data_IF_322294692182
#
_entry.id   IF_322294692182
#
_cell.length_a   1.000
_cell.length_b   1.000
_cell.length_c   1.000
_cell.angle_alpha   90.00
_cell.angle_beta   90.00
_cell.angle_gamma   90.00
#
_symmetry.space_group_name_H-M   'P 1'
#
loop_
_entity.id
_entity.type
_entity.pdbx_description
1 polymer ?
#
# COMPACT_ATOMS: atom_id res chain seq x y z
N UNK A 1 16.65 -11.07 3.67
CA UNK A 1 15.77 -11.67 4.87
C UNK A 1 16.23 -12.16 5.33
N UNK A 2 15.63 -13.22 6.79
CA UNK A 2 16.71 -14.06 7.43
C UNK A 2 15.73 -15.31 6.74
N UNK A 3 17.20 -16.14 6.69
CA UNK A 3 16.74 -16.86 6.51
C UNK A 3 16.93 -18.23 7.60
N UNK A 4 15.25 -19.25 7.52
CA UNK A 4 15.14 -19.67 8.89
C UNK A 4 16.12 -21.00 8.67
N UNK A 5 15.93 -21.54 7.45
CA UNK A 5 17.43 -23.02 7.05
C UNK A 5 18.16 -22.56 7.18
N UNK A 6 19.16 -21.56 6.93
CA UNK A 6 20.28 -21.32 6.85
C UNK A 6 20.94 -20.64 8.60
N UNK A 7 20.27 -19.75 8.96
CA UNK A 7 20.10 -19.11 10.23
C UNK A 7 20.87 -18.12 9.79
N UNK A 8 21.18 -17.84 8.76
CA UNK A 8 21.55 -16.35 8.30
C UNK A 8 20.92 -15.19 7.45
N UNK A 9 21.65 -13.88 7.70
CA UNK A 9 20.83 -12.88 6.91
C UNK A 9 20.71 -13.13 5.37
N UNK A 10 20.19 -13.73 4.05
CA UNK A 10 20.32 -13.38 2.73
C UNK A 10 20.66 -11.91 2.55
N UNK A 11 22.23 -11.99 1.88
CA UNK A 11 22.52 -10.63 1.30
C UNK A 11 21.40 -10.37 0.20
N UNK A 12 20.81 -8.77 0.43
CA UNK A 12 20.12 -8.04 -0.54
C UNK A 12 20.50 -8.94 -1.95
N UNK A 13 19.66 -9.14 -2.87
CA UNK A 13 20.07 -9.33 -4.16
C UNK A 13 19.85 -7.91 -4.79
N UNK A 14 20.94 -7.35 -5.14
CA UNK A 14 20.98 -6.19 -6.22
C UNK A 14 19.82 -6.40 -7.19
N UNK A 15 18.83 -5.81 -7.38
CA UNK A 15 17.95 -5.61 -8.01
C UNK A 15 17.73 -4.30 -8.79
N UNK A 16 17.20 -4.39 -9.95
CA UNK A 16 16.84 -3.58 -11.08
C UNK A 16 15.77 -2.38 -10.57
N UNK A 17 14.77 -2.64 -9.72
CA UNK A 17 13.82 -2.64 -9.74
C UNK A 17 13.79 -2.34 -7.70
N UNK A 18 14.11 -0.66 -7.52
CA UNK A 18 13.85 0.19 -6.31
C UNK A 18 12.62 0.36 -5.75
N UNK A 19 12.62 0.08 -4.58
CA UNK A 19 11.02 0.96 -4.37
C UNK A 19 11.60 1.82 -2.79
N UNK A 20 10.75 3.21 -3.21
CA UNK A 20 11.28 3.65 -1.57
C UNK A 20 9.57 3.17 -0.79
N UNK A 21 9.53 2.94 0.64
CA UNK A 21 8.98 2.59 1.72
C UNK A 21 8.99 4.29 2.63
N UNK A 22 7.56 4.71 2.63
CA UNK A 22 7.37 5.76 3.53
C UNK A 22 7.13 5.16 4.88
N UNK A 23 7.16 4.90 5.95
CA UNK A 23 7.23 4.38 7.19
C UNK A 23 6.40 5.46 8.03
N UNK A 24 4.24 4.42 8.09
CA UNK A 24 3.75 4.94 8.75
C UNK A 24 3.72 3.86 10.26
N UNK A 25 4.54 2.78 10.29
CA UNK A 25 4.40 1.73 10.86
C UNK A 25 4.74 0.45 9.84
N UNK A 26 5.58 0.03 9.36
CA UNK A 26 5.63 -0.88 8.36
C UNK A 26 6.05 -2.00 9.17
N UNK A 27 5.54 -2.90 8.70
CA UNK A 27 5.85 -4.56 9.66
C UNK A 27 6.93 -4.81 8.98
N UNK A 28 7.73 -5.53 9.47
CA UNK A 28 9.08 -6.90 9.09
C UNK A 28 8.51 -7.57 7.37
N UNK A 29 7.42 -8.47 8.50
CA UNK A 29 7.04 -9.27 7.35
C UNK A 29 6.79 -8.46 6.14
N UNK A 30 5.83 -7.21 5.99
CA UNK A 30 5.45 -6.76 4.61
C UNK A 30 6.77 -6.69 4.12
N UNK A 31 8.18 -6.15 4.38
CA UNK A 31 9.08 -5.96 3.59
C UNK A 31 9.87 -6.70 3.00
N UNK A 32 9.67 -8.35 4.00
CA UNK A 32 10.36 -9.36 3.48
C UNK A 32 8.90 -9.97 2.48
N UNK A 33 7.62 -9.56 2.10
CA UNK A 33 7.03 -9.40 0.69
C UNK A 33 7.74 -8.92 -0.15
N UNK A 34 8.22 -7.78 -0.51
CA UNK A 34 8.39 -6.79 -1.17
C UNK A 34 9.66 -7.32 -1.79
N UNK A 35 10.46 -8.60 -0.81
CA UNK A 35 11.58 -8.22 -0.96
C UNK A 35 11.65 -9.75 -2.25
N UNK A 36 10.77 -10.28 -1.89
CA UNK A 36 10.31 -11.59 -2.22
C UNK A 36 9.88 -11.41 -3.81
N UNK A 37 9.38 -10.61 -3.70
CA UNK A 37 8.81 -9.78 -5.12
C UNK A 37 10.14 -9.65 -5.87
N UNK A 38 11.33 -9.09 -5.50
CA UNK A 38 12.45 -8.92 -6.59
C UNK A 38 13.12 -7.23 -6.06
N UNK A 39 12.46 -6.59 -5.22
CA UNK A 39 12.49 -4.98 -5.36
C UNK A 39 13.33 -5.26 -4.12
N UNK A 40 14.65 -4.03 -4.40
CA UNK A 40 15.07 -3.38 -3.35
C UNK A 40 14.77 -2.12 -2.92
N UNK A 41 14.47 -2.15 -1.00
CA UNK A 41 13.53 -1.85 -0.49
C UNK A 41 14.38 -0.40 -0.02
N UNK A 42 14.01 0.49 0.04
CA UNK A 42 14.63 1.56 0.97
C UNK A 42 13.32 2.12 2.05
N UNK A 43 13.65 2.07 3.41
CA UNK A 43 12.50 2.65 4.42
C UNK A 43 13.23 4.17 4.47
N UNK A 44 11.90 4.55 3.88
CA UNK A 44 12.22 6.40 4.44
C UNK A 44 11.31 6.60 5.73
N UNK A 45 11.58 8.05 6.43
CA UNK A 45 10.23 8.27 7.63
C UNK A 45 9.33 9.12 7.05
N UNK A 46 8.47 8.85 7.65
CA UNK A 46 6.92 9.48 7.11
C UNK A 46 7.10 11.25 6.70
N UNK A 47 8.05 11.45 7.25
CA UNK A 47 8.32 12.98 7.50
C UNK A 47 8.94 13.26 5.68
N UNK A 48 9.58 12.33 5.35
CA UNK A 48 9.94 12.49 3.91
C UNK A 48 9.19 13.60 2.94
N UNK A 49 10.20 14.09 2.42
CA UNK A 49 9.27 15.04 1.25
C UNK A 49 9.16 14.54 0.22
N UNK A 50 7.74 15.16 -0.26
CA UNK A 50 7.65 14.38 -1.72
C UNK A 50 8.54 14.94 -2.93
N UNK A 51 8.93 15.99 -2.98
CA UNK A 51 9.76 16.52 -3.70
C UNK A 51 11.06 15.80 -3.97
N UNK A 52 11.85 14.99 -2.39
CA UNK A 52 13.10 14.21 -2.77
C UNK A 52 12.56 12.85 -3.33
N UNK A 53 11.54 12.00 -2.88
CA UNK A 53 11.03 10.89 -3.47
C UNK A 53 10.85 10.95 -5.10
N UNK A 54 10.17 11.83 -5.35
CA UNK A 54 10.08 12.44 -7.06
C UNK A 54 11.12 12.70 -7.85
N UNK A 55 12.10 13.29 -6.89
CA UNK A 55 13.14 13.40 -7.89
C UNK A 55 13.90 11.91 -7.84
N UNK A 56 14.12 11.58 -7.27
CA UNK A 56 14.44 9.88 -6.85
C UNK A 56 13.95 9.06 -8.17
N UNK A 57 12.42 9.18 -8.17
CA UNK A 57 12.36 8.57 -9.19
C UNK A 57 12.17 9.20 -10.64
N UNK A 58 12.46 10.40 -10.80
CA UNK A 58 13.37 10.91 -11.60
C UNK A 58 14.06 10.64 -12.39
N UNK A 59 15.20 10.57 -11.64
CA UNK A 59 16.65 10.40 -11.61
C UNK A 59 16.67 9.40 -12.06
N UNK A 60 15.83 7.77 -12.06
CA UNK A 60 15.96 6.57 -11.93
C UNK A 60 16.80 6.07 -11.51
N UNK A 61 16.28 6.32 -9.77
CA UNK A 61 17.05 5.75 -8.80
C UNK A 61 15.81 4.97 -8.05
N UNK A 62 14.44 4.85 -8.44
CA UNK A 62 13.75 4.37 -7.72
C UNK A 62 12.52 4.18 -8.85
N UNK A 63 11.68 3.21 -8.74
CA UNK A 63 10.68 2.95 -9.88
C UNK A 63 9.43 2.98 -9.25
N UNK A 64 9.10 2.74 -7.60
CA UNK A 64 7.70 3.28 -7.41
C UNK A 64 7.84 3.63 -5.70
N UNK A 65 6.78 3.94 -5.03
CA UNK A 65 6.42 4.00 -3.86
C UNK A 65 5.50 3.43 -3.11
N UNK A 66 5.54 2.74 -1.99
CA UNK A 66 5.19 2.09 -1.10
C UNK A 66 4.22 3.01 0.19
N UNK A 67 3.27 3.41 0.04
CA UNK A 67 2.90 3.57 1.34
C UNK A 67 2.49 2.36 2.61
N UNK A 68 3.22 2.28 3.48
CA UNK A 68 3.31 1.37 4.35
C UNK A 68 1.52 1.43 5.49
N UNK A 69 1.86 0.07 5.70
CA UNK A 69 0.47 0.39 6.98
C UNK A 69 1.32 1.13 8.37
N UNK A 70 0.18 1.41 9.32
CA UNK A 70 0.21 2.52 10.85
C UNK A 70 -0.87 2.36 11.28
N UNK A 71 -0.83 2.85 12.62
CA UNK A 71 -1.64 3.26 13.70
C UNK A 71 -1.85 4.57 13.55
N UNK A 72 -3.27 4.75 13.64
CA UNK A 72 -3.66 5.97 14.17
C UNK A 72 -5.12 6.49 13.05
N UNK A 73 -5.65 7.89 12.94
CA UNK A 73 -6.76 8.31 13.00
C UNK A 73 -6.01 9.14 11.38
N UNK A 74 -6.54 8.65 9.70
CA UNK A 74 -5.93 9.08 8.94
C UNK A 74 -6.32 10.63 8.55
N UNK A 75 -7.54 10.87 9.03
CA UNK A 75 -7.84 12.26 8.72
C UNK A 75 -7.48 13.35 9.61
N UNK A 76 -6.32 13.11 10.33
CA UNK A 76 -5.53 14.11 11.37
C UNK A 76 -4.28 14.41 10.49
N UNK A 77 -3.82 13.45 9.46
CA UNK A 77 -2.53 13.21 8.83
C UNK A 77 -2.59 14.06 7.88
N UNK A 78 -2.79 15.33 7.36
CA UNK A 78 -3.00 17.02 6.88
C UNK A 78 -1.98 16.47 6.00
N UNK A 79 -0.71 17.09 6.53
CA UNK A 79 0.29 16.77 6.16
C UNK A 79 1.16 16.23 5.31
N UNK A 80 1.14 14.39 5.47
CA UNK A 80 1.18 13.12 4.82
C UNK A 80 0.39 13.39 3.29
N UNK A 81 -1.21 13.64 4.04
CA UNK A 81 -2.02 13.64 2.83
C UNK A 81 -1.58 14.71 1.65
N UNK A 82 -0.92 16.06 1.78
CA UNK A 82 -0.86 17.02 1.17
C UNK A 82 0.60 16.22 -0.11
N UNK A 83 1.67 15.65 0.81
CA UNK A 83 2.77 15.27 0.12
C UNK A 83 2.37 14.04 -0.43
N UNK A 84 1.00 13.26 -0.16
CA UNK A 84 1.08 12.07 -0.93
C UNK A 84 0.34 12.47 -2.04
N UNK A 85 -0.78 13.40 -2.40
CA UNK A 85 -1.20 14.19 -3.25
C UNK A 85 -0.55 14.52 -4.59
N UNK A 86 0.98 15.19 -3.84
CA UNK A 86 1.78 15.49 -4.73
C UNK A 86 2.15 13.97 -5.80
N UNK A 87 2.67 13.41 -4.95
CA UNK A 87 3.23 11.64 -5.38
C UNK A 87 2.01 11.25 -6.75
N UNK A 88 0.85 11.23 -5.97
CA UNK A 88 -0.07 10.93 -7.32
C UNK A 88 -0.11 12.20 -8.58
N UNK A 89 0.31 12.84 -8.58
CA UNK A 89 0.46 14.12 -9.57
C UNK A 89 1.17 14.07 -10.35
N UNK A 90 2.63 13.44 -9.55
CA UNK A 90 4.05 12.51 -10.14
C UNK A 90 3.64 11.24 -11.17
N UNK A 91 2.82 10.51 -11.27
CA UNK A 91 2.37 9.58 -11.54
C UNK A 91 3.41 8.58 -11.67
N UNK A 92 4.01 8.92 -10.16
CA UNK A 92 4.76 7.22 -10.09
C UNK A 92 4.28 6.42 -9.12
N UNK A 93 4.63 5.23 -9.56
CA UNK A 93 3.80 3.98 -9.29
C UNK A 93 3.95 3.68 -7.82
N UNK A 94 2.57 3.91 -7.78
CA UNK A 94 2.03 3.40 -5.69
C UNK A 94 1.39 2.28 -5.03
N UNK A 95 2.09 1.77 -4.47
CA UNK A 95 1.30 0.46 -3.28
C UNK A 95 0.88 0.99 -2.23
N UNK A 96 -0.32 1.39 -1.79
CA UNK A 96 -0.86 1.53 -0.24
C UNK A 96 -1.43 0.79 0.28
N UNK A 97 -0.66 0.05 1.56
CA UNK A 97 -1.82 -0.74 2.33
C UNK A 97 -1.74 -0.28 4.17
N UNK A 98 -2.96 -0.69 4.57
CA UNK A 98 -3.38 -0.42 5.61
C UNK A 98 -3.84 1.17 6.11
N UNK A 99 -3.31 1.74 6.77
CA UNK A 99 -2.88 3.26 7.02
C UNK A 99 -2.73 4.17 5.50
N UNK A 100 -1.69 3.62 4.83
CA UNK A 100 -1.47 4.13 3.76
C UNK A 100 -2.57 4.16 2.70
N UNK A 101 -3.13 2.84 2.70
CA UNK A 101 -4.79 2.76 1.81
C UNK A 101 -5.92 4.05 1.53
N UNK A 102 -5.91 4.12 3.43
CA UNK A 102 -6.70 5.63 3.64
C UNK A 102 -6.29 6.92 3.05
N UNK A 103 -4.77 6.91 3.65
CA UNK A 103 -4.20 8.00 3.21
C UNK A 103 -4.21 8.70 1.43
N UNK A 104 -4.13 7.35 0.87
CA UNK A 104 -4.53 7.65 -0.41
C UNK A 104 -5.83 7.84 -1.04
N UNK A 105 -6.61 7.43 -0.36
CA UNK A 105 -7.93 7.55 -0.59
C UNK A 105 -8.11 9.35 -0.37
N UNK A 106 -7.61 9.82 0.79
CA UNK A 106 -8.24 11.13 1.49
C UNK A 106 -7.51 12.00 0.35
N UNK A 107 -6.08 11.98 -0.15
CA UNK A 107 -5.08 12.27 -1.05
C UNK A 107 -5.83 12.36 -2.62
N UNK A 108 -6.53 11.16 -3.04
CA UNK A 108 -7.46 11.32 -3.85
C UNK A 108 -8.80 12.67 -3.86
N UNK A 109 -9.51 12.63 -2.71
CA UNK A 109 -10.12 13.56 -2.51
C UNK A 109 -11.78 12.65 -1.41
N UNK A 110 -11.82 11.33 -1.72
CA UNK A 110 -12.56 11.01 -1.22
C UNK A 110 -12.53 10.66 0.40
N UNK A 111 -13.65 10.61 0.92
CA UNK A 111 -13.80 10.76 2.45
C UNK A 111 -13.34 9.50 2.84
N UNK A 112 -12.79 9.04 4.43
CA UNK A 112 -12.74 8.27 5.13
C UNK A 112 -13.14 8.45 6.48
N UNK A 113 -14.52 7.72 6.76
CA UNK A 113 -15.34 7.93 7.94
C UNK A 113 -14.74 6.89 8.94
N UNK A 114 -15.34 7.36 10.50
CA UNK A 114 -14.31 6.04 11.92
C UNK A 114 -15.74 5.46 11.43
N UNK A 115 -15.79 4.15 12.07
CA UNK A 115 -16.70 2.92 11.66
C UNK A 115 -17.05 2.76 13.56
N UNK A 116 -18.29 3.04 13.54
CA UNK A 116 -19.08 2.45 15.57
C UNK A 116 -18.24 1.20 15.83
N UNK A 117 -18.23 0.15 15.10
CA UNK A 117 -17.82 -1.08 15.24
C UNK A 117 -15.99 -1.60 14.68
N UNK A 118 -16.08 -1.54 15.77
CA UNK A 118 -14.17 -2.57 15.73
C UNK A 118 -14.25 -3.73 15.06
N UNK A 119 -13.70 -3.93 13.92
CA UNK A 119 -13.75 -5.28 13.32
C UNK A 119 -12.27 -5.90 13.60
N UNK A 120 -11.58 -5.85 14.51
CA UNK A 120 -10.16 -6.32 14.19
C UNK A 120 -10.35 -8.03 14.11
N UNK A 121 -8.97 -8.08 13.17
CA UNK A 121 -9.37 -10.45 13.25
C UNK A 121 -9.08 -10.34 12.00
N UNK A 122 -8.81 -11.76 11.38
CA UNK A 122 -9.12 -12.65 10.04
C UNK A 122 -10.29 -12.14 9.76
N UNK A 123 -10.36 -11.99 8.45
CA UNK A 123 -11.84 -11.86 7.65
C UNK A 123 -11.68 -12.31 6.49
N UNK A 124 -12.39 -13.28 5.94
CA UNK A 124 -12.98 -13.75 4.49
C UNK A 124 -12.96 -12.14 3.28
N UNK A 125 -11.89 -12.52 2.68
CA UNK A 125 -11.70 -11.07 1.51
C UNK A 125 -12.06 -11.95 0.00
N UNK A 126 -12.96 -11.30 -0.48
CA UNK A 126 -13.02 -11.87 -1.69
C UNK A 126 -12.46 -11.16 -3.32
N UNK A 127 -11.45 -11.64 -3.27
CA UNK A 127 -11.18 -11.05 -4.96
C UNK A 127 -12.02 -11.47 -6.21
N UNK A 128 -11.25 -11.10 -7.35
CA UNK A 128 -11.80 -11.93 -8.55
C UNK A 128 -11.95 -13.49 -8.70
N UNK A 129 -10.99 -13.72 -7.98
CA UNK A 129 -10.93 -15.51 -8.45
C UNK A 129 -10.90 -16.20 -7.26
N UNK A 130 -10.57 -15.69 -5.96
CA UNK A 130 -10.40 -16.66 -4.76
C UNK A 130 -11.18 -15.38 -3.53
N UNK A 131 -10.82 -16.41 -2.83
CA UNK A 131 -11.19 -16.06 -1.25
C UNK A 131 -10.04 -16.32 -0.37
N UNK A 132 -9.72 -15.34 0.39
CA UNK A 132 -8.68 -15.29 1.01
C UNK A 132 -8.74 -14.67 2.24
N UNK A 133 -7.95 -15.58 3.56
CA UNK A 133 -8.54 -15.02 4.97
C UNK A 133 -7.42 -13.83 5.10
N UNK A 134 -7.54 -12.73 5.70
CA UNK A 134 -6.70 -11.61 5.46
C UNK A 134 -6.60 -10.80 7.05
N UNK A 135 -6.08 -10.41 7.88
CA UNK A 135 -5.54 -9.81 8.93
C UNK A 135 -6.27 -8.51 8.44
N UNK A 136 -7.35 -7.68 9.13
CA UNK A 136 -7.57 -6.17 8.70
C UNK A 136 -7.80 -5.81 10.68
N UNK A 137 -7.02 -4.56 10.62
CA UNK A 137 -7.19 -4.10 11.91
C UNK A 137 -7.64 -2.24 11.52
N UNK A 138 -9.07 -2.27 11.20
CA UNK A 138 -9.29 -0.82 10.55
C UNK A 138 -10.50 -0.29 11.27
N UNK A 139 -10.52 0.79 11.66
CA UNK A 139 -11.57 1.71 12.44
C UNK A 139 -12.49 2.38 10.97
N UNK A 140 -11.92 2.16 10.39
CA UNK A 140 -12.18 3.10 9.16
C UNK A 140 -12.86 2.63 8.17
N UNK A 141 -13.68 3.54 7.20
CA UNK A 141 -14.13 3.00 6.07
C UNK A 141 -14.61 4.24 4.65
N UNK A 142 -13.68 3.89 3.76
CA UNK A 142 -13.71 4.18 2.47
C UNK A 142 -15.20 4.48 1.80
N UNK A 143 -15.65 6.37 1.73
CA UNK A 143 -17.15 6.58 1.21
C UNK A 143 -16.80 5.83 -0.22
N UNK A 144 -18.32 5.46 -0.51
CA UNK A 144 -18.90 4.51 -1.72
C UNK A 144 -18.00 5.56 -2.98
N UNK A 145 -18.12 6.78 -2.73
CA UNK A 145 -17.75 7.65 -4.07
C UNK A 145 -16.41 7.33 -4.66
N UNK A 146 -15.29 6.60 -4.14
CA UNK A 146 -14.05 5.71 -4.11
C UNK A 146 -14.56 5.12 -5.74
N UNK A 147 -15.52 4.51 -6.08
CA UNK A 147 -16.10 4.15 -7.64
C UNK A 147 -16.38 4.77 -8.09
N UNK A 148 -16.12 5.78 -8.71
CA UNK A 148 -15.70 7.24 -9.57
C UNK A 148 -14.34 7.10 -9.82
N UNK A 149 -13.70 6.98 -8.87
CA UNK A 149 -12.14 6.90 -9.78
C UNK A 149 -11.26 5.87 -9.29
N UNK A 150 -11.90 4.92 -8.83
CA UNK A 150 -11.14 3.27 -8.51
C UNK A 150 -12.23 2.24 -8.92
N UNK A 151 -11.39 1.28 -8.92
CA UNK A 151 -12.14 -0.25 -9.37
C UNK A 151 -12.05 -0.74 -8.28
N UNK A 152 -13.14 -1.68 -7.36
CA UNK A 152 -13.01 -2.25 -6.21
C UNK A 152 -12.16 -3.51 -6.74
N UNK A 153 -11.23 -3.90 -6.58
CA UNK A 153 -10.28 -5.41 -6.64
C UNK A 153 -10.83 -6.32 -5.36
N UNK A 154 -11.24 -5.94 -4.34
CA UNK A 154 -11.65 -6.72 -3.41
C UNK A 154 -12.28 -6.57 -2.41
N UNK A 155 -13.18 -7.16 -2.02
CA UNK A 155 -14.29 -7.22 -0.77
C UNK A 155 -14.42 -7.91 0.50
N UNK A 156 -14.80 -7.57 1.27
CA UNK A 156 -15.10 -8.40 2.37
C UNK A 156 -16.21 -9.32 2.62
N UNK A 157 -15.99 -10.26 2.69
CA UNK A 157 -17.27 -11.80 2.04
C UNK A 157 -18.68 -11.21 3.34
N UNK A 158 -18.74 -10.30 4.08
CA UNK A 158 -19.76 -10.71 5.10
C UNK A 158 -20.63 -8.86 4.70
N UNK A 159 -20.05 -8.29 4.23
CA UNK A 159 -20.36 -6.65 4.20
C UNK A 159 -20.30 -6.28 3.02
N UNK A 160 -19.74 -7.13 1.62
CA UNK A 160 -19.23 -6.01 0.71
C UNK A 160 -18.24 -4.89 0.10
N UNK A 161 -17.83 -4.55 1.76
CA UNK A 161 -16.88 -3.12 1.77
C UNK A 161 -15.70 -3.23 1.14
N UNK A 162 -15.56 -2.52 0.22
CA UNK A 162 -14.18 -2.73 -0.69
C UNK A 162 -13.11 -2.04 0.46
N UNK A 163 -12.10 -3.06 -0.32
CA UNK A 163 -10.74 -3.04 1.02
C UNK A 163 -9.51 -3.68 -0.02
N UNK A 164 -9.52 -3.56 -1.33
CA UNK A 164 -8.98 -3.07 -2.11
C UNK A 164 -9.24 -2.72 -3.56
N UNK A 165 -8.32 -1.52 -3.81
CA UNK A 165 -8.81 -0.60 -5.45
C UNK A 165 -7.67 -0.75 -6.20
N UNK A 166 -8.05 -0.32 -7.25
CA UNK A 166 -6.90 0.11 -8.27
C UNK A 166 -7.55 1.09 -8.72
N UNK A 167 -6.59 2.35 -9.32
CA UNK A 167 -7.28 3.66 -9.12
C UNK A 167 -7.04 3.81 -11.09
N UNK A 168 -7.92 4.68 -11.39
CA UNK A 168 -8.07 4.48 -12.79
C UNK A 168 -7.76 5.30 -13.33
N UNK A 169 -7.26 5.26 -14.57
CA UNK A 169 -6.18 5.65 -15.47
C UNK A 169 -4.60 6.22 -14.64
N UNK A 170 -4.82 5.45 -13.49
CA UNK A 170 -3.25 5.81 -12.58
C UNK A 170 -2.78 5.00 -12.24
N UNK A 171 -1.33 4.91 -11.80
CA UNK A 171 -0.45 3.99 -11.47
C UNK A 171 -0.65 3.79 -9.84
N UNK A 172 -1.82 3.81 -9.57
CA UNK A 172 -1.61 3.62 -7.73
C UNK A 172 -2.67 2.21 -7.50
N UNK A 173 -2.59 1.51 -6.38
CA UNK A 173 -2.84 0.29 -5.92
C UNK A 173 -2.99 0.51 -4.69
N UNK A 174 -4.02 0.17 -3.90
CA UNK A 174 -4.41 0.25 -2.15
C UNK A 174 -5.04 -1.01 -1.76
N UNK A 175 -4.61 -1.48 -1.01
CA UNK A 175 -5.62 -2.49 -0.09
C UNK A 175 -5.40 -2.36 1.75
N UNK A 176 -6.63 -2.32 2.44
CA UNK A 176 -6.85 -2.48 3.83
C UNK A 176 -5.96 -3.64 4.41
N UNK A 177 -5.56 -4.67 3.79
CA UNK A 177 -4.53 -5.85 4.32
C UNK A 177 -3.43 -5.66 4.02
N UNK A 178 -2.72 -6.42 4.11
CA UNK A 178 -0.95 -6.32 4.17
C UNK A 178 -0.93 -7.87 2.93
N UNK A 179 -1.09 -7.60 1.58
CA UNK A 179 -1.20 -8.33 0.41
C UNK A 179 0.25 -9.20 0.71
N UNK A 180 0.12 -10.71 0.35
CA UNK A 180 1.70 -11.29 0.44
C UNK A 180 2.13 -11.27 -1.15
N UNK A 181 3.90 -11.69 -1.31
CA UNK A 181 3.92 -11.45 -2.37
C UNK A 181 3.26 -12.20 -3.82
N UNK A 182 2.76 -13.05 -3.62
CA UNK A 182 1.97 -14.08 -4.61
C UNK A 182 0.73 -13.12 -5.14
N UNK A 183 0.02 -12.26 -4.45
CA UNK A 183 -1.37 -11.87 -4.40
C UNK A 183 -1.53 -11.16 -5.46
N UNK A 184 -2.41 -10.58 -6.60
CA UNK A 184 -2.22 -10.25 -7.57
C UNK A 184 -2.06 -8.42 -7.28
N UNK A 185 -2.34 -8.41 -6.48
CA UNK A 185 -2.29 -6.73 -5.92
C UNK A 185 -0.61 -6.69 -6.41
N UNK A 186 -0.10 -7.30 -5.08
CA UNK A 186 1.79 -7.09 -5.43
C UNK A 186 2.21 -7.66 -7.02
N UNK A 187 1.83 -8.37 -7.50
CA UNK A 187 2.24 -8.82 -8.98
C UNK A 187 1.57 -8.05 -9.65
N UNK A 188 0.63 -7.11 -9.86
CA UNK A 188 0.67 -5.89 -10.64
C UNK A 188 1.51 -4.93 -10.49
N UNK A 189 1.57 -4.53 -8.90
CA UNK A 189 2.35 -3.64 -8.66
C UNK A 189 3.94 -3.95 -8.83
N UNK A 190 4.40 -5.20 -9.29
CA UNK A 190 5.72 -5.08 -9.98
C UNK A 190 5.76 -5.10 -10.94
N UNK A 191 4.70 -5.24 -11.30
CA UNK A 191 4.68 -5.03 -13.62
C UNK A 191 4.94 -3.58 -13.90
N UNK A 192 4.42 -2.54 -12.91
CA UNK A 192 4.36 -1.30 -12.77
C UNK A 192 5.42 -0.59 -12.32
N UNK A 193 6.44 -1.13 -11.04
CA UNK A 193 7.82 -0.71 -11.48
C UNK A 193 8.62 -1.25 -12.54
N UNK A 194 9.10 -0.42 -13.21
CA UNK A 194 10.52 -0.56 -13.99
C UNK A 194 12.16 -0.56 -13.49
#
# INVERSE_FOLDING_TARGET
>A
VWNHETGEYNKAQMSDKRVQVIDYGVKKSFLNELVELGFEVEVVPASTKSDDIINNFKAGKIGGVVLSSGAGNPNILTDEIAEIKRLIDSNIPILAVGLGHYLLALASGVKVDKIKSIKYGSHPIRGEKTVEICGINGDFKISEDIKNIADVTHIKVFNDSAVALKYKNKNELSSEFSPVSNSSICQEFAQMVK
#
